data_IF_786828430046
#
_entry.id   IF_786828430046
#
_cell.length_a   1.000
_cell.length_b   1.000
_cell.length_c   1.000
_cell.angle_alpha   90.00
_cell.angle_beta   90.00
_cell.angle_gamma   90.00
#
_symmetry.space_group_name_H-M   'P 1'
#
loop_
_entity.id
_entity.type
_entity.pdbx_description
1 polymer ?
#
# COMPACT_ATOMS: atom_id res chain seq x y z
N UNK A 1 -11.33 13.27 43.92
CA UNK A 1 -12.45 12.55 43.15
C UNK A 1 -12.91 13.01 42.09
N UNK A 2 -12.15 12.97 40.82
CA UNK A 2 -12.67 14.22 39.73
C UNK A 2 -13.81 13.33 38.98
N UNK A 3 -14.96 13.67 38.37
CA UNK A 3 -16.43 13.69 38.33
C UNK A 3 -15.83 13.40 36.76
N UNK A 4 -15.34 12.16 36.22
CA UNK A 4 -15.41 12.09 34.55
C UNK A 4 -16.91 12.62 34.22
N UNK A 5 -16.72 13.55 33.39
CA UNK A 5 -17.71 14.57 32.44
C UNK A 5 -18.61 12.63 31.81
N UNK A 6 -19.90 12.74 31.66
CA UNK A 6 -20.22 11.49 30.88
C UNK A 6 -19.94 11.66 29.59
N UNK A 7 -19.38 10.56 28.32
CA UNK A 7 -19.20 10.83 26.78
C UNK A 7 -20.07 11.14 26.36
N UNK A 8 -19.97 11.70 25.77
CA UNK A 8 -21.02 11.87 24.70
C UNK A 8 -21.61 10.96 23.74
N UNK A 9 -22.69 10.79 23.33
CA UNK A 9 -23.48 9.68 22.77
C UNK A 9 -22.45 9.82 20.88
N UNK A 10 -22.09 8.71 20.83
CA UNK A 10 -21.45 8.65 19.63
C UNK A 10 -22.11 7.72 18.66
N UNK A 11 -22.67 8.09 17.19
CA UNK A 11 -22.85 7.07 16.24
C UNK A 11 -22.04 6.96 15.25
N UNK A 12 -22.00 6.04 14.67
CA UNK A 12 -21.33 5.39 13.78
C UNK A 12 -21.69 4.69 12.84
N UNK A 13 -21.48 4.76 11.30
CA UNK A 13 -22.10 4.02 10.59
C UNK A 13 -20.90 3.71 9.50
N UNK A 14 -21.47 2.51 9.33
CA UNK A 14 -20.33 1.13 8.36
C UNK A 14 -21.04 0.95 7.31
N UNK A 15 -21.09 1.09 6.18
CA UNK A 15 -21.70 0.11 4.63
C UNK A 15 -20.07 -0.20 3.93
N UNK A 16 -20.24 -1.67 3.89
CA UNK A 16 -19.85 -1.90 3.07
C UNK A 16 -20.32 -3.24 2.03
N UNK A 17 -20.00 -2.93 0.44
CA UNK A 17 -19.89 -3.65 -0.41
C UNK A 17 -19.74 -5.26 -0.81
N UNK A 18 -20.48 -6.11 -0.44
CA UNK A 18 -20.85 -7.52 -1.10
C UNK A 18 -20.83 -8.03 -2.36
N UNK A 19 -20.00 -7.58 -3.09
CA UNK A 19 -20.00 -7.34 -4.49
C UNK A 19 -20.52 -8.97 -4.98
N UNK A 20 -19.91 -10.08 -4.70
CA UNK A 20 -20.09 -11.58 -4.84
C UNK A 20 -21.59 -11.88 -4.46
N UNK A 21 -22.49 -11.59 -3.72
CA UNK A 21 -23.84 -11.80 -3.32
C UNK A 21 -24.87 -10.66 -2.95
N UNK A 22 -24.26 -9.45 -4.25
CA UNK A 22 -24.91 -8.33 -4.24
C UNK A 22 -25.54 -7.93 -3.13
N UNK A 23 -25.38 -7.77 -2.13
CA UNK A 23 -25.91 -6.87 -0.79
C UNK A 23 -24.74 -6.00 -0.50
N UNK A 24 -25.13 -4.76 0.06
CA UNK A 24 -24.29 -3.84 1.34
C UNK A 24 -24.72 -3.96 2.41
N UNK A 25 -23.78 -4.39 3.23
CA UNK A 25 -24.04 -4.88 4.55
C UNK A 25 -23.91 -3.21 5.37
N UNK A 26 -25.08 -2.27 6.14
CA UNK A 26 -24.79 -1.57 6.48
C UNK A 26 -24.85 -1.73 8.28
N UNK A 27 -24.09 -0.79 9.02
CA UNK A 27 -23.87 -1.35 10.58
C UNK A 27 -24.42 0.07 10.85
N UNK A 28 -24.58 0.30 12.13
CA UNK A 28 -24.87 1.42 13.02
C UNK A 28 -24.48 0.92 14.14
N UNK A 29 -23.45 1.80 14.84
CA UNK A 29 -22.90 1.56 16.32
C UNK A 29 -22.89 2.93 16.58
N UNK A 30 -23.78 2.75 18.03
CA UNK A 30 -24.76 3.56 18.87
C UNK A 30 -23.15 3.45 20.47
N UNK A 31 -22.57 4.24 20.67
CA UNK A 31 -22.11 4.70 21.93
C UNK A 31 -22.99 5.34 23.20
N UNK A 32 -23.49 4.97 24.36
CA UNK A 32 -24.53 5.61 24.84
C UNK A 32 -23.29 5.15 26.42
N UNK A 33 -23.56 6.19 27.17
CA UNK A 33 -23.14 6.18 28.53
C UNK A 33 -24.00 5.18 29.77
N UNK A 34 -25.55 5.38 29.07
CA UNK A 34 -26.71 5.06 29.67
C UNK A 34 -27.35 3.90 28.78
N UNK A 35 -27.71 2.58 29.13
CA UNK A 35 -28.30 1.61 28.39
C UNK A 35 -29.60 2.10 27.71
N UNK A 36 -29.98 2.98 26.86
CA UNK A 36 -31.00 3.52 25.90
C UNK A 36 -31.15 2.66 25.14
N UNK A 37 -32.34 1.92 25.37
CA UNK A 37 -32.90 1.33 24.11
C UNK A 37 -33.82 2.19 22.62
N UNK A 38 -33.50 3.18 22.91
CA UNK A 38 -33.93 3.98 21.76
C UNK A 38 -33.44 3.38 20.64
N UNK A 39 -34.33 2.66 19.55
CA UNK A 39 -33.56 2.30 18.38
C UNK A 39 -33.16 3.12 17.51
N UNK A 40 -32.08 3.78 16.81
CA UNK A 40 -32.06 4.38 15.86
C UNK A 40 -32.70 4.28 15.10
N UNK A 41 -33.29 5.30 14.45
CA UNK A 41 -34.24 5.70 12.71
C UNK A 41 -33.50 5.87 11.89
N UNK A 42 -33.70 4.66 10.62
CA UNK A 42 -32.79 4.32 9.31
C UNK A 42 -34.07 4.78 8.50
N UNK A 43 -33.19 5.94 7.94
CA UNK A 43 -34.08 6.08 6.22
C UNK A 43 -33.17 6.26 4.88
N UNK A 44 -33.63 5.41 3.53
CA UNK A 44 -32.80 5.56 2.86
C UNK A 44 -33.64 6.51 2.00
N UNK A 45 -33.02 7.23 0.88
CA UNK A 45 -33.76 8.75 0.15
C UNK A 45 -33.87 8.06 -1.57
N UNK A 46 -34.79 8.85 -1.79
CA UNK A 46 -35.20 8.23 -3.34
C UNK A 46 -34.35 8.14 -4.26
N UNK A 47 -32.96 8.39 -3.88
CA UNK A 47 -31.83 8.11 -5.14
C UNK A 47 -31.40 6.18 -4.51
N UNK A 48 -31.87 6.09 -3.15
CA UNK A 48 -31.82 4.86 -2.90
C UNK A 48 -30.21 4.84 -2.84
N UNK A 49 -29.06 5.75 -2.79
CA UNK A 49 -27.86 6.12 -2.46
C UNK A 49 -27.20 6.60 -1.16
N UNK A 50 -28.46 7.23 -0.44
CA UNK A 50 -27.98 7.82 1.15
C UNK A 50 -28.80 7.57 2.39
N UNK A 51 -28.21 6.79 2.69
CA UNK A 51 -28.80 6.34 4.47
C UNK A 51 -28.61 7.26 5.16
N UNK A 52 -29.72 7.82 5.95
CA UNK A 52 -29.93 8.75 7.03
C UNK A 52 -30.50 8.07 8.07
N UNK A 53 -29.69 8.37 9.38
CA UNK A 53 -30.09 7.74 10.96
C UNK A 53 -30.16 8.96 11.27
N UNK A 54 -30.88 8.69 12.17
CA UNK A 54 -31.27 9.72 13.33
C UNK A 54 -31.09 8.91 14.62
N UNK A 55 -30.50 9.51 15.42
CA UNK A 55 -30.40 8.22 16.55
C UNK A 55 -29.75 9.82 18.03
N UNK A 56 -30.90 9.85 19.32
CA UNK A 56 -30.23 10.62 20.18
C UNK A 56 -30.15 12.43 19.82
N UNK A 57 -31.25 13.55 19.15
CA UNK A 57 -30.80 14.23 18.59
C UNK A 57 -29.56 14.11 17.63
N UNK A 58 -29.18 13.05 17.04
CA UNK A 58 -28.12 13.19 16.19
C UNK A 58 -28.78 13.23 14.82
N UNK A 59 -28.20 12.86 13.56
CA UNK A 59 -28.71 12.64 12.23
C UNK A 59 -27.70 12.61 11.63
N UNK A 60 -26.95 11.44 11.45
CA UNK A 60 -25.91 11.09 10.45
C UNK A 60 -26.18 10.79 8.60
N UNK A 61 -26.13 10.95 7.88
CA UNK A 61 -26.07 10.96 6.41
C UNK A 61 -24.65 10.26 5.76
N UNK A 62 -24.74 8.84 5.38
CA UNK A 62 -24.02 8.14 4.97
C UNK A 62 -24.36 7.89 3.10
N UNK A 63 -23.31 7.88 2.36
CA UNK A 63 -23.33 7.96 0.91
C UNK A 63 -23.12 6.19 0.82
N UNK A 64 -23.67 5.31 0.57
CA UNK A 64 -23.76 3.84 0.02
C UNK A 64 -22.59 3.54 -0.86
N UNK A 65 -21.58 2.27 -1.01
CA UNK A 65 -21.08 1.80 -1.65
C UNK A 65 -21.75 2.01 -3.17
N UNK A 66 -23.13 1.65 -3.25
CA UNK A 66 -23.58 1.50 -4.70
C UNK A 66 -25.22 1.71 -4.17
N UNK A 67 -26.20 2.19 -5.50
CA UNK A 67 -27.62 1.70 -4.72
C UNK A 67 -28.22 0.70 -4.86
N UNK A 68 -28.82 0.75 -3.74
CA UNK A 68 -30.00 -0.60 -3.25
C UNK A 68 -31.02 -0.29 -4.03
N UNK A 69 -31.88 -1.59 -4.08
CA UNK A 69 -33.32 -2.09 -4.39
C UNK A 69 -33.97 -1.31 -3.83
N UNK A 70 -35.30 -1.19 -4.37
CA UNK A 70 -36.45 -0.73 -3.81
C UNK A 70 -37.02 -1.38 -2.54
N UNK A 71 -36.69 -3.00 -2.19
CA UNK A 71 -37.29 -3.62 -1.23
C UNK A 71 -35.77 -3.63 0.35
N UNK A 72 -34.92 -2.79 -0.07
CA UNK A 72 -34.10 -2.23 0.80
C UNK A 72 -34.83 -1.68 2.07
N UNK A 73 -35.61 -0.66 1.13
CA UNK A 73 -36.34 -0.31 2.80
C UNK A 73 -37.19 -1.45 3.55
N UNK A 74 -37.73 -2.44 3.27
CA UNK A 74 -38.56 -3.40 4.30
C UNK A 74 -37.25 -4.09 5.23
N UNK A 75 -35.83 -3.80 4.72
CA UNK A 75 -34.73 -4.24 5.45
C UNK A 75 -34.00 -3.70 6.62
N UNK A 76 -34.32 -2.56 6.24
CA UNK A 76 -34.07 -0.95 7.35
C UNK A 76 -34.90 -1.32 8.80
N UNK A 77 -36.32 -1.95 8.42
CA UNK A 77 -37.04 -2.03 9.62
C UNK A 77 -37.05 -3.04 10.41
N UNK A 78 -36.46 -3.95 10.25
CA UNK A 78 -35.98 -5.36 10.82
C UNK A 78 -34.64 -5.62 11.36
N UNK A 79 -34.28 -4.86 12.37
CA UNK A 79 -32.72 -5.38 13.15
C UNK A 79 -32.90 -5.27 14.65
N UNK A 80 -32.36 -6.24 15.53
CA UNK A 80 -32.15 -6.22 16.74
C UNK A 80 -30.61 -5.61 17.36
N UNK A 81 -30.54 -4.88 18.33
CA UNK A 81 -29.20 -4.47 18.81
C UNK A 81 -28.67 -5.79 19.14
N UNK A 82 -27.49 -5.70 18.93
CA UNK A 82 -26.48 -6.71 19.68
C UNK A 82 -25.34 -6.08 20.47
N UNK A 83 -25.10 -6.32 21.85
CA UNK A 83 -24.24 -5.57 22.43
C UNK A 83 -23.32 -5.86 22.71
N UNK A 84 -22.07 -5.17 22.87
CA UNK A 84 -20.62 -5.52 22.60
C UNK A 84 -20.12 -4.68 23.62
N UNK A 85 -20.53 -4.81 25.00
CA UNK A 85 -19.23 -4.52 25.93
C UNK A 85 -19.75 -3.11 26.19
N UNK A 86 -20.72 -2.07 25.95
CA UNK A 86 -20.84 -0.65 25.69
C UNK A 86 -21.29 -0.11 24.70
N UNK A 87 -20.92 -0.78 23.74
CA UNK A 87 -22.15 -0.70 22.26
C UNK A 87 -22.88 -1.22 21.67
N UNK A 88 -23.93 -0.48 21.35
CA UNK A 88 -25.04 -1.47 20.35
C UNK A 88 -24.52 -1.49 18.67
N UNK A 89 -24.99 -2.59 18.38
CA UNK A 89 -24.66 -2.57 16.92
C UNK A 89 -25.78 -3.33 16.34
N UNK A 90 -26.43 -2.49 15.39
CA UNK A 90 -27.71 -2.82 14.84
C UNK A 90 -26.94 -2.98 13.18
N UNK A 91 -26.88 -4.55 12.68
CA UNK A 91 -26.43 -4.60 11.47
C UNK A 91 -28.13 -4.52 10.03
N UNK A 92 -27.58 -4.50 9.04
CA UNK A 92 -29.20 -4.20 7.91
C UNK A 92 -28.36 -4.67 6.71
N UNK A 93 -29.07 -5.63 6.10
CA UNK A 93 -28.80 -6.44 4.56
C UNK A 93 -29.90 -5.58 3.56
N UNK A 94 -29.06 -4.85 2.64
CA UNK A 94 -29.63 -3.79 1.76
C UNK A 94 -28.96 -4.82 0.81
N UNK A 95 -30.06 -5.81 0.20
CA UNK A 95 -30.00 -5.68 -1.57
C UNK A 95 -30.26 -4.67 -2.91
N UNK A 96 -29.46 -5.06 -3.58
CA UNK A 96 -28.70 -4.19 -4.90
C UNK A 96 -29.44 -4.50 -5.89
N UNK A 97 -29.38 -3.24 -6.67
CA UNK A 97 -30.61 -3.67 -7.74
C UNK A 97 -29.79 -4.23 -9.40
N UNK A 98 -30.23 -4.77 -9.80
CA UNK A 98 -29.63 -5.41 -10.76
C UNK A 98 -29.72 -5.02 -11.81
N UNK A 99 -30.48 -4.18 -12.26
CA UNK A 99 -30.70 -3.57 -13.83
C UNK A 99 -29.56 -2.15 -13.93
N UNK A 100 -29.25 -1.45 -12.76
CA UNK A 100 -28.24 -0.69 -12.32
C UNK A 100 -27.00 -1.01 -12.72
N UNK A 101 -26.87 -2.29 -12.13
CA UNK A 101 -25.40 -2.49 -11.72
C UNK A 101 -24.60 -2.96 -12.43
N UNK A 102 -24.12 -2.48 -13.78
CA UNK A 102 -23.33 -2.78 -14.62
C UNK A 102 -22.43 -2.10 -15.12
N UNK A 103 -22.33 -1.00 -14.56
CA UNK A 103 -21.22 0.16 -14.36
C UNK A 103 -20.82 0.35 -13.28
N UNK A 104 -21.47 -0.15 -12.29
CA UNK A 104 -20.42 -0.06 -10.91
C UNK A 104 -20.16 -1.40 -10.17
N UNK A 105 -20.87 -2.60 -10.15
CA UNK A 105 -19.99 -3.69 -10.08
C UNK A 105 -18.74 -4.39 -10.54
N UNK A 106 -17.95 -3.58 -11.46
CA UNK A 106 -16.88 -3.53 -12.09
C UNK A 106 -15.69 -3.77 -11.28
N UNK A 107 -15.09 -4.39 -11.32
CA UNK A 107 -13.40 -4.40 -10.14
C UNK A 107 -12.95 -3.53 -10.55
N UNK A 108 -12.20 -2.74 -9.31
CA UNK A 108 -11.49 -2.02 -9.36
C UNK A 108 -9.83 -1.86 -10.07
N UNK A 109 -10.33 -3.02 -11.19
CA UNK A 109 -8.67 -3.51 -11.85
C UNK A 109 -7.97 -3.00 -12.50
N UNK A 110 -8.01 -1.44 -13.30
CA UNK A 110 -7.00 -0.79 -13.33
C UNK A 110 -5.95 -0.19 -12.15
N UNK A 111 -5.35 -1.28 -11.46
CA UNK A 111 -4.52 -0.85 -10.60
C UNK A 111 -3.08 -0.45 -11.40
N UNK A 112 -2.97 -0.48 -11.91
CA UNK A 112 -1.64 -0.16 -13.39
C UNK A 112 -1.86 1.54 -13.54
N UNK A 113 -3.14 2.12 -13.70
CA UNK A 113 -3.40 3.56 -14.06
C UNK A 113 -3.55 4.69 -12.28
N UNK A 114 -4.32 3.68 -11.80
CA UNK A 114 -4.50 3.79 -10.10
C UNK A 114 -2.91 4.31 -9.20
N UNK A 115 -2.11 2.99 -9.37
CA UNK A 115 -0.41 3.04 -8.86
C UNK A 115 -0.29 4.68 -8.83
N UNK A 116 0.22 4.95 -7.63
CA UNK A 116 0.90 6.50 -6.97
C UNK A 116 2.37 6.57 -8.47
N UNK A 117 2.17 7.73 -9.60
CA UNK A 117 2.91 7.82 -9.77
C UNK A 117 3.78 7.10 -11.21
N UNK A 118 2.83 6.60 -12.03
CA UNK A 118 3.43 5.54 -13.21
C UNK A 118 4.21 6.20 -13.84
N UNK A 119 5.11 5.35 -14.88
CA UNK A 119 6.22 6.37 -15.61
C UNK A 119 4.91 6.97 -16.76
N UNK A 120 4.27 6.66 -17.06
CA UNK A 120 3.36 7.28 -18.47
C UNK A 120 2.72 8.66 -17.28
N UNK A 121 2.72 8.63 -16.22
CA UNK A 121 2.36 10.39 -15.65
C UNK A 121 3.33 11.26 -15.48
N UNK A 122 4.91 11.08 -15.86
CA UNK A 122 5.95 11.51 -15.54
C UNK A 122 5.97 12.67 -16.68
N UNK A 123 6.51 13.37 -16.72
CA UNK A 123 6.88 14.46 -17.63
C UNK A 123 8.17 14.88 -18.00
N UNK A 124 9.08 15.40 -18.56
CA UNK A 124 10.74 16.22 -18.93
C UNK A 124 11.02 17.25 -17.92
N UNK A 125 9.47 17.54 -17.34
CA UNK A 125 9.86 18.37 -16.07
C UNK A 125 9.65 18.23 -15.10
N UNK A 126 9.29 16.89 -14.85
CA UNK A 126 9.02 16.32 -13.54
C UNK A 126 10.20 16.08 -12.48
N UNK A 127 9.94 16.68 -11.30
CA UNK A 127 10.84 16.56 -10.11
C UNK A 127 10.65 16.11 -9.14
N UNK A 128 11.68 15.26 -8.21
CA UNK A 128 11.56 14.63 -7.03
C UNK A 128 12.24 15.32 -5.83
N UNK A 129 11.39 15.45 -5.04
CA UNK A 129 11.38 16.29 -3.48
C UNK A 129 11.85 15.78 -2.31
N UNK A 130 12.47 15.86 -1.32
CA UNK A 130 12.11 14.78 0.26
C UNK A 130 10.98 15.56 0.33
N UNK A 131 10.21 14.83 0.99
CA UNK A 131 8.84 14.75 1.47
C UNK A 131 8.81 15.69 2.85
N UNK A 132 10.05 15.19 3.79
CA UNK A 132 10.03 16.00 4.94
C UNK A 132 10.59 17.58 4.94
N UNK A 133 11.50 18.33 3.41
CA UNK A 133 11.70 19.22 3.90
C UNK A 133 11.85 19.91 2.66
N UNK A 134 10.85 19.20 1.16
CA UNK A 134 10.44 19.49 0.32
C UNK A 134 12.26 19.93 -1.04
N UNK A 135 12.83 19.64 -0.09
CA UNK A 135 15.00 19.47 -1.36
C UNK A 135 13.87 18.74 -2.41
N UNK A 136 15.17 19.59 -3.47
CA UNK A 136 15.05 18.69 -4.42
C UNK A 136 15.91 17.51 -4.40
N UNK A 137 15.57 16.16 -4.93
CA UNK A 137 16.14 15.39 -4.82
C UNK A 137 16.82 14.69 -5.96
N UNK A 138 15.98 15.13 -6.98
CA UNK A 138 16.25 14.91 -8.55
C UNK A 138 15.11 16.01 -9.49
N UNK A 139 16.00 16.65 -9.89
CA UNK A 139 15.75 17.73 -11.06
C UNK A 139 16.32 17.24 -12.72
N UNK A 140 15.22 17.12 -13.20
CA UNK A 140 15.60 17.39 -14.90
C UNK A 140 16.28 18.64 -15.64
N UNK A 141 17.48 18.27 -15.46
CA UNK A 141 18.70 19.91 -15.93
C UNK A 141 17.81 20.58 -17.36
N UNK A 142 17.80 21.86 -17.70
CA UNK A 142 16.78 22.45 -18.55
C UNK A 142 17.09 22.06 -20.34
N UNK A 143 18.10 21.01 -20.23
CA UNK A 143 18.21 20.65 -21.89
C UNK A 143 18.68 19.22 -21.69
N UNK A 144 18.20 18.41 -20.81
CA UNK A 144 18.20 16.89 -21.27
C UNK A 144 17.11 16.08 -21.46
N UNK A 145 16.72 15.31 -22.48
CA UNK A 145 15.56 14.30 -22.31
C UNK A 145 15.93 13.53 -21.22
N UNK A 146 15.05 13.83 -20.69
CA UNK A 146 15.30 12.23 -19.35
C UNK A 146 13.89 11.57 -19.94
N UNK A 147 14.21 10.43 -19.57
CA UNK A 147 13.27 8.88 -20.05
C UNK A 147 13.05 7.98 -19.17
N UNK A 148 11.55 8.32 -19.00
CA UNK A 148 10.60 7.50 -17.58
C UNK A 148 10.42 6.28 -17.99
N UNK A 149 11.01 5.11 -17.36
CA UNK A 149 10.29 4.18 -17.81
C UNK A 149 9.68 2.97 -16.93
N UNK A 150 8.72 2.28 -16.61
CA UNK A 150 8.18 1.48 -15.97
C UNK A 150 9.40 0.15 -15.74
N UNK A 151 9.46 -0.59 -14.59
CA UNK A 151 10.76 -1.82 -14.43
C UNK A 151 9.84 -2.55 -14.91
N UNK A 152 10.17 -3.56 -15.51
CA UNK A 152 9.44 -4.85 -15.59
C UNK A 152 9.47 -5.55 -14.13
N UNK A 153 8.73 -6.28 -13.91
CA UNK A 153 8.29 -7.04 -12.82
C UNK A 153 9.77 -7.75 -11.98
N UNK A 154 9.69 -7.51 -10.85
CA UNK A 154 10.84 -7.88 -10.45
C UNK A 154 11.45 -9.51 -10.58
N UNK A 155 10.40 -10.30 -11.06
CA UNK A 155 10.81 -11.69 -11.53
C UNK A 155 10.85 -11.75 -13.03
N UNK A 156 10.62 -11.00 -13.88
CA UNK A 156 10.38 -10.99 -14.98
C UNK A 156 12.04 -11.58 -16.14
N UNK A 157 13.18 -11.42 -15.21
CA UNK A 157 14.20 -12.09 -15.93
C UNK A 157 14.33 -13.42 -15.01
N UNK A 158 13.46 -14.00 -14.07
CA UNK A 158 13.35 -15.30 -13.79
C UNK A 158 12.36 -15.66 -14.40
N UNK A 159 11.46 -15.24 -15.32
CA UNK A 159 9.96 -15.54 -16.00
C UNK A 159 11.26 -15.59 -17.39
N UNK A 160 11.79 -14.89 -17.83
CA UNK A 160 12.31 -15.18 -18.90
C UNK A 160 13.39 -16.25 -19.21
N UNK A 161 13.63 -16.26 -17.77
CA UNK A 161 14.64 -17.75 -17.85
C UNK A 161 13.86 -18.80 -17.33
N UNK A 162 12.86 -19.62 -16.98
CA UNK A 162 11.70 -20.10 -17.17
C UNK A 162 11.29 -20.91 -18.02
N UNK A 163 11.39 -19.76 -19.35
CA UNK A 163 10.96 -19.42 -20.91
C UNK A 163 12.14 -20.02 -21.43
N UNK A 164 13.32 -19.76 -21.30
CA UNK A 164 14.77 -20.28 -22.50
C UNK A 164 15.30 -21.26 -21.68
N UNK A 165 14.37 -21.93 -20.84
CA UNK A 165 15.09 -23.26 -20.62
C UNK A 165 15.64 -24.28 -21.49
N UNK A 166 15.28 -23.90 -23.00
CA UNK A 166 15.74 -24.97 -23.90
C UNK A 166 16.73 -23.80 -24.99
N UNK A 167 17.88 -23.31 -24.66
CA UNK A 167 18.11 -22.58 -26.01
C UNK A 167 18.46 -23.23 -27.14
N UNK A 168 18.35 -23.18 -27.91
CA UNK A 168 18.11 -24.57 -29.42
C UNK A 168 19.34 -24.70 -29.56
N UNK A 169 19.68 -26.24 -29.23
CA UNK A 169 21.26 -26.44 -30.17
C UNK A 169 21.77 -25.69 -31.34
N UNK A 170 23.20 -25.43 -31.22
CA UNK A 170 23.58 -24.61 -32.15
C UNK A 170 23.24 -25.83 -33.68
N UNK A 171 22.57 -25.43 -34.62
CA UNK A 171 22.50 -26.13 -35.95
C UNK A 171 23.78 -26.08 -36.55
N UNK A 172 24.57 -27.65 -36.63
CA UNK A 172 25.77 -26.96 -37.19
C UNK A 172 25.80 -26.75 -38.79
N UNK A 173 26.38 -25.33 -38.91
CA UNK A 173 26.49 -24.88 -39.82
C UNK A 173 26.86 -25.55 -41.15
N UNK A 174 26.38 -26.85 -41.99
CA UNK A 174 26.69 -27.57 -42.75
C UNK A 174 27.17 -25.99 -44.11
N UNK A 175 28.21 -25.33 -43.70
CA UNK A 175 29.16 -24.94 -44.75
C UNK A 175 30.22 -24.27 -44.47
N UNK A 176 31.59 -24.60 -44.79
CA UNK A 176 32.55 -24.45 -44.93
C UNK A 176 32.86 -23.01 -45.79
N UNK A 177 33.59 -21.85 -44.75
CA UNK A 177 33.89 -20.59 -45.54
C UNK A 177 33.11 -19.23 -45.45
N UNK A 178 33.15 -18.59 -44.50
CA UNK A 178 33.40 -17.46 -44.22
C UNK A 178 33.74 -16.65 -43.16
N UNK A 179 35.21 -16.59 -42.81
CA UNK A 179 35.87 -15.86 -41.62
C UNK A 179 34.92 -14.69 -41.28
N UNK A 180 34.91 -14.77 -39.87
CA UNK A 180 33.59 -14.26 -38.97
C UNK A 180 33.99 -14.33 -37.16
N UNK A 181 35.48 -13.48 -37.52
CA UNK A 181 35.28 -12.67 -36.11
C UNK A 181 34.16 -11.94 -35.59
N UNK A 182 32.93 -12.99 -35.07
CA UNK A 182 32.25 -11.81 -34.22
C UNK A 182 31.21 -12.86 -33.48
N UNK A 183 32.05 -14.24 -32.70
CA UNK A 183 31.59 -14.51 -32.11
C UNK A 183 30.57 -13.66 -30.40
N UNK A 184 30.08 -12.28 -31.03
CA UNK A 184 28.98 -11.94 -29.69
C UNK A 184 27.73 -12.29 -30.04
N UNK A 185 27.80 -13.21 -29.45
CA UNK A 185 26.23 -13.59 -29.08
C UNK A 185 25.52 -12.47 -27.95
N UNK A 186 26.08 -11.25 -28.43
CA UNK A 186 25.77 -10.19 -27.60
C UNK A 186 24.12 -9.31 -28.55
N UNK A 187 24.25 -9.85 -29.33
CA UNK A 187 23.39 -8.78 -30.43
C UNK A 187 21.88 -9.72 -30.55
N UNK A 188 20.73 -8.88 -29.87
CA UNK A 188 19.84 -9.73 -30.15
C UNK A 188 19.31 -10.27 -29.59
N UNK A 189 19.02 -10.82 -28.19
CA UNK A 189 18.16 -11.49 -27.36
C UNK A 189 18.11 -11.61 -26.31
N UNK A 190 16.76 -11.72 -25.62
CA UNK A 190 15.74 -11.19 -23.85
C UNK A 190 16.67 -12.08 -23.01
N UNK A 191 18.23 -12.63 -23.10
CA UNK A 191 18.54 -13.88 -22.42
C UNK A 191 18.96 -13.35 -21.11
N UNK A 192 19.11 -14.20 -19.99
CA UNK A 192 19.17 -14.13 -18.83
C UNK A 192 20.57 -13.21 -18.32
N UNK A 193 21.57 -13.31 -19.45
CA UNK A 193 22.77 -11.88 -19.36
C UNK A 193 22.46 -10.73 -18.96
N UNK A 194 20.97 -10.02 -20.34
CA UNK A 194 20.70 -8.78 -20.23
C UNK A 194 20.00 -8.15 -19.32
N UNK A 195 21.14 -7.62 -18.19
CA UNK A 195 20.62 -6.85 -17.04
C UNK A 195 20.35 -5.99 -17.46
N UNK A 196 19.40 -5.30 -16.69
CA UNK A 196 18.62 -3.59 -16.57
C UNK A 196 19.61 -3.13 -15.85
N UNK A 197 20.21 -2.05 -16.29
CA UNK A 197 20.98 -1.39 -15.49
C UNK A 197 20.97 0.33 -15.52
N UNK A 198 20.98 1.30 -14.77
CA UNK A 198 20.54 2.05 -14.25
C UNK A 198 21.63 2.79 -15.56
N UNK A 199 21.17 3.90 -16.73
CA UNK A 199 21.69 4.85 -17.30
C UNK A 199 21.29 6.44 -16.90
N UNK A 200 22.73 7.70 -17.17
CA UNK A 200 22.23 9.04 -17.14
C UNK A 200 21.16 9.30 -17.37
N UNK A 201 19.94 10.14 -17.26
CA UNK A 201 19.07 10.74 -17.44
C UNK A 201 17.78 9.71 -17.55
N UNK A 202 18.01 8.34 -17.50
CA UNK A 202 16.96 7.35 -17.15
C UNK A 202 16.59 7.18 -16.03
N UNK A 203 15.10 7.51 -15.87
CA UNK A 203 14.70 6.95 -14.48
C UNK A 203 13.45 6.02 -14.22
N UNK A 204 13.58 5.00 -13.93
CA UNK A 204 13.13 3.95 -14.09
C UNK A 204 12.01 3.73 -12.71
N UNK A 205 10.76 3.54 -12.94
CA UNK A 205 9.70 3.76 -12.16
C UNK A 205 9.37 2.00 -11.57
N UNK A 206 9.52 2.11 -10.36
CA UNK A 206 8.50 0.51 -9.75
C UNK A 206 7.24 1.49 -8.88
N UNK A 207 6.60 0.02 -8.16
CA UNK A 207 5.56 0.82 -7.58
C UNK A 207 5.77 1.22 -6.75
N UNK A 208 6.67 0.72 -5.85
CA UNK A 208 7.66 1.40 -4.46
C UNK A 208 8.14 2.76 -4.62
N UNK A 209 9.09 2.97 -5.86
CA UNK A 209 10.09 3.61 -5.82
C UNK A 209 10.44 4.07 -7.26
N UNK A 210 11.56 5.32 -7.73
CA UNK A 210 12.55 5.91 -8.18
C UNK A 210 13.85 5.08 -8.55
N UNK A 211 14.50 4.50 -9.22
CA UNK A 211 15.51 3.69 -9.29
C UNK A 211 16.38 4.99 -10.70
N UNK A 212 17.34 5.52 -10.03
CA UNK A 212 18.48 6.41 -11.38
C UNK A 212 19.36 6.05 -10.77
N UNK A 213 20.81 6.75 -11.86
CA UNK A 213 21.93 6.80 -11.34
C UNK A 213 22.10 7.79 -10.37
N UNK A 214 22.93 7.23 -9.49
CA UNK A 214 23.56 8.05 -8.05
C UNK A 214 24.00 9.94 -8.57
N UNK A 215 24.56 9.53 -10.11
CA UNK A 215 24.62 10.58 -10.81
C UNK A 215 23.44 11.94 -11.04
N UNK A 216 22.20 11.20 -10.99
CA UNK A 216 21.32 12.12 -11.27
C UNK A 216 20.45 12.28 -10.22
N UNK A 217 20.73 11.89 -9.31
CA UNK A 217 19.99 11.85 -7.57
C UNK A 217 20.69 12.64 -6.62
N UNK A 218 21.15 13.96 -7.27
CA UNK A 218 22.04 14.85 -6.44
C UNK A 218 21.35 15.53 -5.27
N UNK A 219 20.33 15.52 -4.78
CA UNK A 219 20.00 15.91 -3.28
C UNK A 219 20.60 14.94 -2.59
N UNK A 220 20.70 13.71 -3.01
CA UNK A 220 20.80 12.64 -1.46
C UNK A 220 22.15 12.23 -1.31
N UNK A 221 22.68 11.81 -0.30
CA UNK A 221 23.85 11.34 -0.01
C UNK A 221 23.77 10.04 0.79
N UNK A 222 24.52 9.24 0.39
CA UNK A 222 24.95 7.97 0.79
C UNK A 222 25.37 7.85 1.79
N UNK A 223 24.57 6.82 2.87
CA UNK A 223 25.54 6.62 4.43
C UNK A 223 25.33 5.38 4.71
N UNK A 224 26.60 4.86 5.18
CA UNK A 224 26.98 3.38 5.12
C UNK A 224 26.51 3.34 6.47
N UNK A 225 25.63 2.19 7.13
CA UNK A 225 25.33 2.14 8.20
C UNK A 225 26.87 1.76 9.17
N UNK A 226 27.15 2.29 10.03
CA UNK A 226 28.14 2.61 10.90
C UNK A 226 29.13 0.81 10.95
N UNK A 227 30.05 1.05 10.52
CA UNK A 227 31.16 0.33 10.42
C UNK A 227 32.34 1.79 11.32
N UNK A 228 32.64 1.13 13.09
CA UNK A 228 33.98 1.60 13.58
C UNK A 228 33.59 1.14 14.75
N UNK A 229 34.22 0.16 15.00
CA UNK A 229 35.24 -0.26 16.97
C UNK A 229 35.77 -1.71 16.03
N UNK A 230 37.26 -1.70 16.35
CA UNK A 230 38.11 -2.46 16.14
C UNK A 230 37.60 -3.66 16.98
N UNK A 231 38.05 -5.27 16.09
CA UNK A 231 38.17 -6.45 16.66
C UNK A 231 37.22 -7.08 18.00
N UNK A 232 36.81 -7.65 17.78
CA UNK A 232 36.95 -8.83 18.34
C UNK A 232 36.01 -9.88 17.68
N UNK A 233 36.82 -11.14 17.23
CA UNK A 233 36.39 -12.76 16.09
C UNK A 233 35.15 -13.26 17.17
N UNK A 234 34.51 -13.97 16.34
CA UNK A 234 33.61 -15.00 16.46
C UNK A 234 31.95 -15.28 16.55
N UNK A 235 31.64 -15.27 15.97
CA UNK A 235 30.32 -16.22 15.60
C UNK A 235 29.61 -15.90 14.19
N UNK A 236 29.29 -17.28 13.34
CA UNK A 236 28.32 -17.11 12.39
C UNK A 236 26.93 -17.01 12.62
N UNK A 237 26.69 -15.59 12.44
CA UNK A 237 25.40 -15.13 11.99
C UNK A 237 25.58 -14.60 10.19
N UNK A 238 24.80 -15.03 9.41
CA UNK A 238 24.22 -14.62 8.61
C UNK A 238 23.24 -13.82 8.43
N UNK A 239 24.12 -12.44 8.68
CA UNK A 239 22.86 -11.65 8.46
C UNK A 239 23.19 -10.78 7.31
N UNK A 240 22.11 -10.84 6.49
CA UNK A 240 21.71 -10.35 4.53
C UNK A 240 22.97 -8.76 5.24
N UNK A 241 23.75 -8.65 3.78
CA UNK A 241 24.60 -7.49 3.85
C UNK A 241 23.68 -6.09 4.09
N UNK A 242 24.15 -5.42 5.14
CA UNK A 242 23.14 -3.89 4.98
C UNK A 242 23.39 -3.16 3.82
N UNK A 243 22.57 -2.67 3.13
CA UNK A 243 22.51 -1.85 1.94
C UNK A 243 22.52 -0.64 2.53
N UNK A 244 23.14 0.24 2.13
CA UNK A 244 23.85 1.55 2.04
C UNK A 244 22.30 2.21 2.26
N UNK A 245 22.37 2.87 3.02
CA UNK A 245 21.24 4.15 3.32
C UNK A 245 21.27 5.49 2.24
N UNK A 246 20.49 5.85 2.01
CA UNK A 246 20.59 7.09 1.10
C UNK A 246 19.61 8.36 1.87
N UNK A 247 20.19 9.26 2.51
CA UNK A 247 19.52 10.36 3.02
C UNK A 247 19.41 11.64 1.79
N UNK A 248 18.00 12.49 2.34
CA UNK A 248 17.92 13.95 2.15
C UNK A 248 19.84 14.69 2.54
N UNK A 249 20.22 15.33 1.44
CA UNK A 249 21.53 16.31 1.93
C UNK A 249 20.96 17.28 3.00
N UNK A 250 19.75 17.98 2.77
CA UNK A 250 19.14 18.99 3.16
C UNK A 250 19.27 18.58 4.75
N UNK A 251 18.09 17.33 5.31
CA UNK A 251 17.53 17.61 6.66
C UNK A 251 17.76 16.48 6.93
N UNK A 252 18.76 15.30 6.28
CA UNK A 252 19.20 13.77 6.86
C UNK A 252 18.01 13.08 7.11
N UNK A 253 16.69 13.17 6.45
CA UNK A 253 15.76 12.05 6.28
C UNK A 253 16.17 11.00 4.99
N UNK A 254 16.01 9.62 5.75
CA UNK A 254 15.62 8.34 4.92
C UNK A 254 15.08 8.74 3.89
N UNK A 255 15.53 8.89 2.55
CA UNK A 255 14.65 8.75 0.94
C UNK A 255 14.88 7.86 0.58
N UNK A 256 15.76 6.91 0.34
CA UNK A 256 15.89 5.66 -0.10
C UNK A 256 16.99 4.31 0.29
N UNK A 257 17.45 4.05 -0.64
CA UNK A 257 18.77 3.01 -0.10
C UNK A 257 19.53 2.73 -1.87
N UNK A 258 20.77 2.20 -1.85
CA UNK A 258 21.53 1.96 -2.74
C UNK A 258 21.01 0.93 -3.71
N UNK A 259 20.85 0.58 -4.64
CA UNK A 259 20.22 -0.54 -5.34
C UNK A 259 21.21 -0.92 -6.59
N UNK A 260 22.14 -2.38 -6.17
CA UNK A 260 23.49 -2.72 -6.42
C UNK A 260 23.09 -3.45 -7.34
N UNK A 261 22.05 -4.26 -7.81
CA UNK A 261 21.85 -5.12 -9.16
C UNK A 261 21.74 -4.31 -10.24
N UNK A 262 20.99 -2.78 -9.59
CA UNK A 262 20.69 -2.50 -11.11
C UNK A 262 21.76 -1.03 -11.38
N UNK A 263 23.28 -1.31 -10.60
CA UNK A 263 24.06 0.09 -10.48
C UNK A 263 23.42 1.27 -10.09
N UNK A 264 22.44 1.62 -9.41
CA UNK A 264 21.59 2.39 -8.86
C UNK A 264 21.36 2.94 -7.51
N UNK A 265 21.15 4.43 -7.22
CA UNK A 265 20.43 4.56 -6.53
C UNK A 265 18.14 4.42 -6.24
N UNK A 266 17.95 3.73 -5.88
CA UNK A 266 16.18 3.64 -5.05
C UNK A 266 15.74 4.67 -4.26
N UNK A 267 14.45 5.30 -4.99
CA UNK A 267 14.08 6.34 -4.05
C UNK A 267 12.77 5.83 -3.65
N UNK A 268 12.40 6.27 -2.45
CA UNK A 268 11.29 5.15 -1.97
C UNK A 268 10.45 6.17 -1.90
N UNK A 269 8.84 6.01 -3.16
CA UNK A 269 7.66 6.60 -3.17
C UNK A 269 7.37 7.46 -2.11
N UNK A 270 7.34 6.36 -0.77
CA UNK A 270 6.44 7.01 0.78
C UNK A 270 7.33 7.74 1.26
N UNK A 271 8.97 8.18 0.50
CA UNK A 271 9.80 9.20 1.09
C UNK A 271 9.74 10.69 0.76
N UNK A 272 9.67 11.01 -0.52
CA UNK A 272 9.48 11.43 -1.46
C UNK A 272 8.27 12.34 -1.45
N UNK A 273 8.25 14.00 -2.68
CA UNK A 273 6.99 14.14 -3.38
C UNK A 273 7.36 14.45 -4.39
N UNK A 274 6.44 14.48 -5.61
CA UNK A 274 6.60 15.19 -6.81
C UNK A 274 6.01 16.88 -7.12
N UNK A 275 6.78 17.36 -8.49
CA UNK A 275 6.47 18.47 -9.06
C UNK A 275 6.73 18.45 -10.09
N UNK A 276 5.58 19.02 -10.64
CA UNK A 276 5.52 19.15 -12.60
C UNK A 276 5.90 20.04 -13.01
N UNK A 277 6.61 21.16 -11.77
CA UNK A 277 7.09 22.67 -12.82
C UNK A 277 8.48 22.63 -12.93
N UNK A 278 8.51 23.45 -14.44
CA UNK A 278 9.46 23.99 -14.95
C UNK A 278 10.86 24.22 -15.00
N UNK A 279 10.78 24.82 -13.53
CA UNK A 279 11.94 25.48 -12.73
C UNK A 279 12.68 24.93 -11.72
N UNK A 280 12.73 23.63 -11.83
CA UNK A 280 13.17 22.57 -10.37
C UNK A 280 15.30 23.11 -10.45
N UNK A 281 15.73 23.39 -9.92
CA UNK A 281 17.17 23.47 -9.69
C UNK A 281 17.34 22.47 -8.47
N UNK A 282 18.21 21.42 -8.52
CA UNK A 282 18.35 20.71 -7.32
C UNK A 282 19.51 21.54 -6.29
N UNK A 283 19.26 20.98 -5.29
CA UNK A 283 19.64 21.45 -3.66
C UNK A 283 18.47 22.60 -3.42
N UNK A 284 17.71 23.16 -3.64
CA UNK A 284 16.54 24.27 -3.79
C UNK A 284 15.77 23.28 -3.06
N UNK A 285 14.82 24.36 -2.41
CA UNK A 285 13.96 23.61 -1.74
C UNK A 285 12.01 24.25 -2.27
N UNK A 286 11.08 23.44 -2.52
CA UNK A 286 10.40 23.74 -3.40
C UNK A 286 9.07 24.10 -2.33
N UNK A 287 8.04 25.33 -2.84
CA UNK A 287 7.09 25.11 -2.09
C UNK A 287 6.23 24.00 -1.68
N UNK A 288 5.84 23.35 -0.96
CA UNK A 288 5.04 22.62 -0.25
C UNK A 288 3.66 22.25 -1.07
N UNK A 289 3.07 23.79 -1.54
CA UNK A 289 2.02 23.57 -2.09
C UNK A 289 1.96 23.54 -3.47
N UNK A 290 3.17 23.12 -3.86
CA UNK A 290 3.42 22.46 -5.79
C UNK A 290 3.67 21.80 -5.84
N UNK A 291 3.52 20.69 -4.58
CA UNK A 291 3.96 19.29 -4.32
C UNK A 291 2.86 18.47 -4.18
N UNK A 292 3.08 17.09 -5.08
CA UNK A 292 2.10 15.86 -4.93
C UNK A 292 2.97 15.05 -3.68
N UNK A 293 1.89 14.32 -3.11
CA UNK A 293 2.57 13.40 -2.16
C UNK A 293 1.09 12.38 -2.14
N UNK A 294 1.38 11.07 -1.99
CA UNK A 294 0.53 10.39 -1.64
C UNK A 294 1.12 9.65 -0.12
N UNK A 295 -0.23 9.05 0.13
CA UNK A 295 0.07 8.25 2.09
C UNK A 295 0.51 7.12 1.65
N UNK A 296 1.80 6.86 2.64
CA UNK A 296 2.63 5.69 2.85
C UNK A 296 1.81 4.59 2.90
N UNK A 297 0.71 4.01 3.61
CA UNK A 297 -0.72 3.18 3.25
C UNK A 297 -1.23 2.95 1.37
N UNK A 298 -1.09 3.73 0.51
CA UNK A 298 -1.51 3.67 -0.80
C UNK A 298 -0.50 2.67 -1.10
N UNK A 299 0.46 3.22 -0.93
CA UNK A 299 2.09 2.94 -1.79
C UNK A 299 2.37 1.04 -0.90
N UNK A 300 1.93 1.19 0.27
CA UNK A 300 2.37 -0.19 0.34
C UNK A 300 1.10 -1.65 0.02
N UNK A 301 -0.41 -0.51 0.04
CA UNK A 301 -1.13 -1.45 -0.12
C UNK A 301 -1.36 -1.75 -1.91
N UNK A 302 -0.60 -0.91 -3.01
CA UNK A 302 -0.17 -1.22 -4.20
C UNK A 302 0.68 -2.26 -4.24
N UNK A 303 1.86 -1.96 -3.48
CA UNK A 303 2.81 -3.11 -3.29
C UNK A 303 2.13 -4.54 -2.63
N UNK A 304 1.42 -4.67 -1.90
CA UNK A 304 0.62 -5.80 -1.08
C UNK A 304 0.06 -6.44 -2.44
N UNK A 305 -0.47 -5.72 -3.69
CA UNK A 305 -1.68 -6.01 -3.99
C UNK A 305 -0.79 -6.56 -5.48
N UNK A 306 0.25 -5.62 -6.07
CA UNK A 306 1.12 -6.70 -7.08
C UNK A 306 1.84 -7.71 -6.48
N UNK A 307 1.79 -8.13 -5.27
CA UNK A 307 2.37 -8.86 -4.48
C UNK A 307 1.32 -10.05 -4.44
N UNK A 308 0.00 -9.84 -4.46
CA UNK A 308 -0.66 -10.81 -4.73
C UNK A 308 -1.30 -11.00 -5.93
N UNK A 309 -1.09 -10.56 -6.63
CA UNK A 309 -0.98 -10.83 -8.52
C UNK A 309 -0.26 -11.36 -8.75
N UNK A 310 1.22 -11.18 -8.58
CA UNK A 310 2.31 -11.56 -9.06
C UNK A 310 2.53 -13.30 -8.40
N UNK A 311 2.60 -13.34 -7.41
CA UNK A 311 2.95 -14.54 -6.79
C UNK A 311 1.48 -15.78 -6.09
N UNK A 312 0.39 -14.78 -5.72
CA UNK A 312 -0.86 -15.65 -5.48
C UNK A 312 -0.99 -15.63 -4.03
N UNK A 313 0.57 -15.44 -3.60
CA UNK A 313 0.41 -15.28 -2.04
C UNK A 313 -0.55 -13.83 -1.16
N UNK A 314 -1.12 -14.37 -0.14
CA UNK A 314 -1.66 -13.52 0.21
C UNK A 314 -1.51 -13.27 1.80
N UNK A 315 -0.68 -13.76 2.50
CA UNK A 315 0.05 -13.83 3.77
C UNK A 315 1.53 -13.04 3.56
N UNK A 316 1.62 -11.93 4.61
CA UNK A 316 3.19 -11.32 4.82
C UNK A 316 3.25 -11.29 5.96
N UNK A 317 4.69 -11.65 6.11
CA UNK A 317 5.32 -11.29 7.17
C UNK A 317 6.03 -9.59 7.28
N UNK A 318 5.49 -8.56 7.57
CA UNK A 318 5.35 -7.28 7.49
C UNK A 318 6.12 -6.99 8.86
N UNK A 319 7.66 -6.60 8.79
CA UNK A 319 8.69 -5.76 9.49
C UNK A 319 9.46 -4.72 8.88
N UNK A 320 10.06 -4.56 10.09
CA UNK A 320 11.16 -3.19 9.49
C UNK A 320 12.43 -4.11 10.10
N UNK A 321 13.78 -4.17 9.19
CA UNK A 321 14.67 -4.54 9.41
C UNK A 321 16.08 -3.67 9.39
N UNK A 322 15.52 -2.51 10.51
CA UNK A 322 16.20 -1.86 11.46
C UNK A 322 16.65 -2.58 12.33
N UNK A 323 18.08 -2.09 12.82
CA UNK A 323 19.07 -2.33 14.06
C UNK A 323 18.34 -2.12 15.34
N UNK A 324 17.13 -0.78 15.17
CA UNK A 324 16.46 -0.36 16.83
C UNK A 324 15.60 -1.24 16.73
N UNK A 325 14.85 -2.11 15.54
CA UNK A 325 13.99 -3.10 15.80
C UNK A 325 14.36 -4.21 16.65
N UNK A 326 14.92 -4.37 17.68
CA UNK A 326 15.69 -5.16 18.13
C UNK A 326 15.17 -6.65 18.92
N UNK A 327 14.11 -6.47 18.93
CA UNK A 327 13.45 -7.51 19.51
C UNK A 327 12.76 -7.90 17.93
N UNK A 328 12.50 -7.78 16.58
CA UNK A 328 12.18 -8.29 15.65
C UNK A 328 10.52 -8.40 15.05
N UNK A 329 9.73 -7.16 16.16
CA UNK A 329 8.46 -7.17 16.19
C UNK A 329 8.36 -7.09 14.98
N UNK A 330 7.00 -7.36 14.22
CA UNK A 330 6.43 -7.14 13.26
C UNK A 330 4.72 -7.22 13.21
N UNK A 331 4.29 -7.68 12.18
CA UNK A 331 3.03 -7.85 11.84
C UNK A 331 2.95 -9.08 10.77
N UNK A 332 1.65 -10.44 11.27
CA UNK A 332 1.37 -11.44 10.35
C UNK A 332 -0.05 -10.34 9.43
N UNK A 333 0.49 -10.41 8.52
CA UNK A 333 -0.72 -9.74 7.41
C UNK A 333 -1.80 -10.49 6.91
N UNK A 334 -2.95 -10.92 6.24
CA UNK A 334 -3.49 -11.51 5.53
C UNK A 334 -4.18 -10.96 4.39
N UNK A 335 -4.10 -10.82 3.11
CA UNK A 335 -4.98 -10.02 2.58
C UNK A 335 -6.06 -10.67 2.50
N UNK A 336 -7.08 -10.38 2.74
CA UNK A 336 -8.75 -11.49 2.76
C UNK A 336 -9.55 -10.59 1.36
N UNK A 337 -9.44 -9.50 1.59
CA UNK A 337 -10.02 -8.79 0.23
C UNK A 337 -9.23 -7.46 -0.53
N UNK A 338 -8.88 -7.57 -1.43
CA UNK A 338 -8.36 -6.65 -1.99
C UNK A 338 -9.11 -5.24 -2.94
N UNK A 339 -10.60 -5.66 -2.94
CA UNK A 339 -11.29 -4.68 -3.86
C UNK A 339 -12.46 -4.66 -2.92
N UNK A 340 -12.18 -4.19 -1.25
CA UNK A 340 -13.54 -3.93 -0.78
C UNK A 340 -13.74 -1.96 -1.25
N UNK A 341 -14.99 -1.76 -1.02
CA UNK A 341 -15.46 -0.56 -1.61
C UNK A 341 -16.61 -0.47 -0.34
N UNK A 342 -16.24 0.60 0.44
CA UNK A 342 -16.89 0.68 1.69
C UNK A 342 -17.31 2.19 1.74
N UNK A 343 -18.17 2.69 3.31
CA UNK A 343 -18.09 4.02 3.49
C UNK A 343 -18.75 4.09 5.13
N UNK A 344 -17.81 4.88 5.60
CA UNK A 344 -17.91 5.16 6.56
C UNK A 344 -18.33 6.88 7.26
N UNK A 345 -18.82 6.89 8.43
CA UNK A 345 -18.84 8.15 9.19
C UNK A 345 -19.21 8.15 10.20
N UNK A 346 -19.02 8.83 11.14
CA UNK A 346 -19.16 9.12 12.73
C UNK A 346 -19.65 10.27 13.41
N UNK A 347 -20.33 10.57 14.13
CA UNK A 347 -20.39 12.29 14.82
C UNK A 347 -19.14 12.80 14.97
N UNK A 348 -17.83 12.33 15.05
CA UNK A 348 -16.73 13.29 15.19
C UNK A 348 -16.23 13.98 13.84
N UNK A 349 -16.68 13.07 12.73
CA UNK A 349 -16.44 13.90 11.41
C UNK A 349 -16.74 14.92 11.17
N UNK A 350 -16.66 15.79 11.13
CA UNK A 350 -17.22 17.44 10.55
C UNK A 350 -17.59 17.35 8.55
N UNK A 351 -16.61 16.25 8.24
CA UNK A 351 -16.76 16.43 6.70
C UNK A 351 -17.90 15.11 6.61
N UNK A 352 -19.23 15.60 5.76
CA UNK A 352 -19.67 14.43 5.14
C UNK A 352 -18.92 13.52 4.55
N UNK A 353 -18.75 12.40 4.42
CA UNK A 353 -17.91 11.17 3.57
C UNK A 353 -18.89 11.12 2.59
N UNK A 354 -18.05 12.00 0.91
CA UNK A 354 -19.17 12.20 0.02
C UNK A 354 -19.17 11.06 -0.87
N UNK A 355 -18.28 10.27 -0.67
CA UNK A 355 -17.85 9.27 -1.69
C UNK A 355 -17.31 7.90 -0.93
N UNK A 356 -17.87 6.78 -1.52
CA UNK A 356 -17.54 5.80 -1.14
C UNK A 356 -15.80 5.51 -1.67
N UNK A 357 -15.45 4.75 -0.65
CA UNK A 357 -14.15 4.23 -0.57
C UNK A 357 -13.33 2.96 -1.34
N UNK A 358 -12.43 2.91 -2.01
CA UNK A 358 -11.54 1.41 -2.25
C UNK A 358 -10.72 1.79 -1.17
N UNK A 359 -10.37 -0.19 -0.19
CA UNK A 359 -9.81 -0.21 0.29
C UNK A 359 -9.49 -1.88 0.25
N UNK A 360 -8.23 -2.21 1.14
CA UNK A 360 -7.69 -3.85 0.90
C UNK A 360 -8.33 -3.97 2.48
N UNK A 361 -9.09 -4.97 2.56
CA UNK A 361 -9.40 -5.91 3.87
C UNK A 361 -8.18 -6.70 4.42
N UNK A 362 -7.66 -6.06 5.26
CA UNK A 362 -6.55 -6.82 5.78
C UNK A 362 -6.66 -7.22 6.89
N UNK A 363 -6.41 -9.22 7.25
CA UNK A 363 -6.55 -9.51 8.79
C UNK A 363 -5.09 -9.71 9.58
N UNK A 364 -4.59 -9.07 10.66
CA UNK A 364 -3.51 -9.05 11.39
C UNK A 364 -3.49 -9.43 12.44
N UNK A 365 -1.89 -9.78 12.71
CA UNK A 365 -1.64 -10.37 14.07
C UNK A 365 -0.74 -9.30 14.58
N UNK A 366 -0.35 -8.68 15.69
CA UNK A 366 0.94 -8.03 16.29
C UNK A 366 1.96 -9.74 16.81
N UNK A 367 3.21 -9.71 16.10
CA UNK A 367 4.17 -10.59 15.85
C UNK A 367 5.09 -9.97 17.27
N UNK A 368 5.73 -10.71 18.54
CA UNK A 368 6.94 -9.92 19.43
C UNK A 368 8.19 -10.31 18.30
N UNK A 369 8.47 -11.65 17.49
CA UNK A 369 9.22 -11.92 16.84
C UNK A 369 9.04 -12.47 15.58
N UNK A 370 9.26 -11.97 14.54
CA UNK A 370 9.29 -12.26 13.41
C UNK A 370 9.92 -13.28 12.57
N UNK A 371 11.48 -13.61 13.07
CA UNK A 371 12.45 -14.03 12.77
C UNK A 371 12.06 -15.50 12.26
N UNK A 372 11.27 -16.09 13.00
CA UNK A 372 11.14 -17.65 13.22
C UNK A 372 10.01 -17.55 11.74
N UNK A 373 9.12 -17.08 11.35
CA UNK A 373 8.47 -16.65 10.40
C UNK A 373 9.08 -16.27 9.10
N UNK A 374 10.17 -15.84 9.10
CA UNK A 374 11.09 -15.59 7.20
C UNK A 374 11.93 -16.26 7.31
N UNK A 375 13.02 -16.60 8.34
CA UNK A 375 13.61 -17.70 8.40
C UNK A 375 13.99 -18.51 9.80
N UNK A 376 13.13 -19.91 9.35
CA UNK A 376 12.61 -20.74 10.35
C UNK A 376 14.06 -21.65 10.55
N UNK A 377 14.11 -22.48 11.56
CA UNK A 377 15.45 -22.98 11.93
C UNK A 377 15.29 -24.20 11.06
N UNK A 378 16.80 -24.61 10.81
CA UNK A 378 16.86 -25.55 9.74
C UNK A 378 15.97 -27.11 10.58
N UNK A 379 15.16 -27.68 9.33
CA UNK A 379 14.07 -29.19 10.33
C UNK A 379 12.59 -28.22 10.40
N UNK A 380 12.45 -27.31 10.43
CA UNK A 380 10.73 -26.21 11.17
C UNK A 380 10.76 -26.06 9.37
N UNK A 381 9.26 -26.25 9.51
CA UNK A 381 8.20 -26.54 8.10
C UNK A 381 8.02 -24.81 7.83
N UNK A 382 8.42 -24.40 6.80
CA UNK A 382 8.53 -22.97 6.95
C UNK A 382 6.71 -22.60 6.66
N UNK A 383 6.32 -21.59 7.09
CA UNK A 383 4.47 -21.18 6.81
C UNK A 383 4.17 -21.43 5.08
N UNK A 384 3.52 -21.72 5.04
CA UNK A 384 2.85 -22.27 3.27
C UNK A 384 2.44 -21.14 2.91
N UNK A 385 3.01 -20.42 1.96
CA UNK A 385 2.29 -19.06 0.94
C UNK A 385 2.49 -17.96 2.05
N UNK A 386 3.87 -17.49 2.75
CA UNK A 386 4.00 -16.18 3.12
C UNK A 386 5.13 -15.91 2.62
N UNK A 387 5.27 -14.45 2.60
CA UNK A 387 6.15 -13.66 1.72
C UNK A 387 6.85 -12.64 3.02
N UNK A 388 8.16 -12.17 2.96
CA UNK A 388 8.48 -11.29 3.80
C UNK A 388 8.31 -9.61 3.01
N UNK A 389 8.11 -8.58 3.76
CA UNK A 389 7.42 -7.49 3.67
C UNK A 389 8.75 -6.25 4.38
N UNK A 390 9.68 -6.42 4.00
CA UNK A 390 10.36 -5.46 4.80
C UNK A 390 10.16 -3.73 4.32
N UNK A 391 10.30 -3.18 5.14
CA UNK A 391 9.76 -1.69 5.13
C UNK A 391 10.98 -0.53 6.17
N UNK A 392 10.98 0.44 5.56
CA UNK A 392 11.91 1.32 6.82
C UNK A 392 10.93 1.72 8.15
N UNK A 393 11.22 1.80 8.94
CA UNK A 393 11.10 2.12 10.08
C UNK A 393 9.78 3.14 10.63
N UNK A 394 9.78 4.04 10.00
CA UNK A 394 8.74 4.85 9.94
C UNK A 394 7.60 5.02 9.11
N UNK A 395 7.37 3.97 7.64
CA UNK A 395 6.58 3.00 7.24
C UNK A 395 5.66 2.23 8.01
N UNK A 396 6.39 1.12 8.34
CA UNK A 396 6.05 -0.04 9.51
C UNK A 396 4.97 0.59 10.18
N UNK A 397 5.75 2.02 11.11
CA UNK A 397 4.70 2.33 12.35
C UNK A 397 3.60 3.17 11.56
N UNK A 398 3.96 3.55 10.83
CA UNK A 398 2.59 4.34 9.92
C UNK A 398 1.73 3.09 9.09
N UNK A 399 1.67 2.08 8.78
CA UNK A 399 1.27 0.84 8.22
C UNK A 399 0.17 0.02 9.61
N UNK A 400 0.90 0.14 10.53
CA UNK A 400 0.47 -0.32 12.08
C UNK A 400 -0.46 0.49 12.41
N UNK A 401 -0.05 1.86 12.23
CA UNK A 401 -1.13 2.82 13.23
C UNK A 401 -2.18 3.08 12.06
N UNK A 402 -2.40 2.42 11.08
CA UNK A 402 -3.76 3.21 10.10
C UNK A 402 -4.37 1.43 9.96
N UNK A 403 -3.60 0.26 10.23
CA UNK A 403 -4.29 -0.71 10.53
C UNK A 403 -5.40 -0.86 11.54
N UNK A 404 -4.53 -0.28 13.06
CA UNK A 404 -5.63 0.16 14.46
C UNK A 404 -6.33 0.99 14.50
N UNK A 405 -6.01 1.72 13.50
CA UNK A 405 -6.97 3.17 13.36
C UNK A 405 -8.75 2.50 12.80
N UNK A 406 -8.29 1.77 11.79
CA UNK A 406 -8.80 1.70 10.57
C UNK A 406 -10.09 0.62 11.63
N UNK A 407 -9.38 -0.55 11.85
CA UNK A 407 -9.85 -1.22 13.37
C UNK A 407 -10.83 -0.53 13.76
N UNK A 408 -10.27 0.45 14.68
CA UNK A 408 -11.91 0.83 15.34
C UNK A 408 -12.68 1.60 14.12
N UNK A 409 -12.59 2.00 13.54
CA UNK A 409 -13.76 2.53 12.36
C UNK A 409 -14.72 1.34 12.08
N UNK A 410 -14.60 0.19 12.55
CA UNK A 410 -14.83 -1.05 11.94
C UNK A 410 -16.30 -1.50 13.16
N UNK A 411 -17.42 -1.79 12.65
CA UNK A 411 -18.22 -2.19 13.34
C UNK A 411 -17.98 -3.20 14.37
N UNK A 412 -18.53 -3.16 15.44
CA UNK A 412 -18.19 -4.19 17.13
C UNK A 412 -17.39 -5.65 16.23
N UNK A 413 -18.64 -6.12 15.68
CA UNK A 413 -18.17 -7.31 15.19
C UNK A 413 -17.70 -7.66 14.18
N UNK A 414 -17.17 -6.87 13.65
CA UNK A 414 -16.07 -6.68 12.59
C UNK A 414 -14.50 -6.23 12.71
N UNK A 415 -14.17 -6.09 13.82
CA UNK A 415 -13.00 -5.78 14.38
C UNK A 415 -12.15 -6.72 14.69
N UNK A 416 -13.20 -8.49 14.83
CA UNK A 416 -11.81 -9.55 14.95
C UNK A 416 -12.82 -10.89 14.42
N UNK A 417 -11.86 -11.44 13.93
CA UNK A 417 -11.87 -13.21 13.56
C UNK A 417 -11.05 -14.01 14.00
N UNK A 418 -11.75 -14.69 15.03
CA UNK A 418 -11.00 -15.59 15.84
C UNK A 418 -9.91 -14.59 16.77
N UNK A 419 -8.61 -15.30 16.78
CA UNK A 419 -7.49 -13.97 16.76
C UNK A 419 -6.83 -13.35 15.81
N UNK A 420 -7.41 -13.20 14.53
CA UNK A 420 -7.18 -11.64 13.94
C UNK A 420 -7.65 -10.53 14.06
N UNK A 421 -6.81 -9.59 14.34
CA UNK A 421 -7.64 -8.24 14.19
C UNK A 421 -8.11 -7.75 12.86
N UNK A 422 -9.47 -6.94 12.14
CA UNK A 422 -9.50 -6.91 11.08
C UNK A 422 -8.85 -5.24 10.44
N UNK A 423 -8.32 -4.91 9.82
CA UNK A 423 -7.92 -3.38 9.82
C UNK A 423 -8.57 -3.38 7.71
N UNK A 424 -8.45 -2.04 7.36
CA UNK A 424 -8.54 -1.43 6.15
C UNK A 424 -6.98 -0.52 5.69
N UNK A 425 -6.14 -1.02 4.47
CA UNK A 425 -5.50 -0.14 4.08
C UNK A 425 -6.18 0.74 2.58
N UNK A 426 -6.82 2.04 2.86
CA UNK A 426 -7.48 2.69 1.90
C UNK A 426 -6.11 2.65 0.70
N UNK A 427 -6.71 2.33 -0.91
CA UNK A 427 -6.19 1.71 -2.63
C UNK A 427 -6.33 3.39 -2.94
N UNK A 428 -6.95 4.79 -2.21
CA UNK A 428 -7.57 6.04 -3.11
C UNK A 428 -6.97 7.28 -1.59
N UNK A 429 -6.39 8.02 -2.26
CA UNK A 429 -6.11 9.57 -1.77
C UNK A 429 -7.73 10.19 -1.69
N UNK A 430 -7.69 10.45 0.10
CA UNK A 430 -8.87 11.45 0.22
C UNK A 430 -8.74 12.62 -0.44
#
# INVERSE_FOLDING_TARGET
MASSSPSEPCVQLYAELLANIRQIRLYVTTKDAVRNDSRPVVTLDSSRSLVTVSHSDRTLTLKLPLSVSARAREHLAASQATWHGGENEYSFRLPIDEAGSAVGVAPCHDYTSMSPWPAKGMTAQTCICCRGCANILFSPGEAQNIVWKDLPSADWAEMMDLWHCHKPDPIPSRDRDMDSTSLDGNTKGYGASNRVVCKPRTVFVNITSFIMTQGDCQGAKITNAKGDSSFDQGINSFSPPSVPNLCCKSCGSAVGEVQNSLQGVELFKASVSISHQANCTAGTCMDKNLLEDYPPELIIGFQLLEAVERSGTRRFAIHCGSEDNQQHNGLLAWVFNTDLRYSFKDTSSASCSVSARCAMKVFYKHVANVQPLVNPDLGMPSVTSLEELRLPLHIYHCIKSVLEKSTSQLPPSGRKFGEWEIGLLDLESA
#
